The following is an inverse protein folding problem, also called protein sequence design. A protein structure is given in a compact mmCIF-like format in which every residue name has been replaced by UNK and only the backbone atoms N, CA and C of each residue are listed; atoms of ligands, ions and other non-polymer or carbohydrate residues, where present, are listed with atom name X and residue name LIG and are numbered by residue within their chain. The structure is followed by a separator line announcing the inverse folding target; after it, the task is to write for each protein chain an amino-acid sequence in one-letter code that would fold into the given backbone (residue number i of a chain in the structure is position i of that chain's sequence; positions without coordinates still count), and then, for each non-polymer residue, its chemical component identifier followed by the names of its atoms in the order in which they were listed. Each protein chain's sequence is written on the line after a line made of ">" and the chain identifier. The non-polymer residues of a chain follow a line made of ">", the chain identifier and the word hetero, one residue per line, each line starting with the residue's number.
data_IF_079541906016
#
_entry.id   IF_079541906016
#
_cell.length_a   1.000
_cell.length_b   1.000
_cell.length_c   1.000
_cell.angle_alpha   90.00
_cell.angle_beta   90.00
_cell.angle_gamma   90.00
#
_symmetry.space_group_name_H-M   'P 1'
#
loop_
_entity.id
_entity.type
_entity.pdbx_description
1 polymer ?
#
# COMPACT_ATOMS: atom_id res chain seq x y z
N UNK A 1 10.75 -0.96 -0.60
CA UNK A 1 10.90 -0.53 0.88
C UNK A 1 10.06 0.63 1.24
N UNK A 2 9.25 0.40 2.19
CA UNK A 2 8.62 1.26 2.86
C UNK A 2 9.56 2.12 4.35
N UNK A 3 9.51 3.57 4.27
CA UNK A 3 9.93 4.33 5.01
C UNK A 3 8.86 4.64 6.11
N UNK A 4 8.98 3.75 6.91
CA UNK A 4 7.86 4.22 8.13
C UNK A 4 8.27 5.31 8.89
N UNK A 5 9.08 5.87 9.08
CA UNK A 5 9.74 7.41 9.60
C UNK A 5 8.84 8.26 9.01
N UNK A 6 8.49 8.04 7.66
CA UNK A 6 7.63 9.30 7.24
C UNK A 6 5.97 9.46 7.02
N UNK A 7 5.62 8.06 7.66
CA UNK A 7 4.26 7.74 7.27
C UNK A 7 3.42 8.96 8.01
N UNK A 8 2.41 9.14 7.22
CA UNK A 8 1.16 9.97 8.04
C UNK A 8 -0.28 9.30 7.52
N UNK A 9 -1.21 9.68 8.38
CA UNK A 9 -2.49 9.76 8.03
C UNK A 9 -2.81 9.97 6.38
N UNK A 10 -1.99 11.63 6.40
CA UNK A 10 -2.82 12.42 5.01
C UNK A 10 -1.74 12.10 3.95
N UNK A 11 -0.95 10.68 3.97
CA UNK A 11 0.40 10.75 2.77
C UNK A 11 0.80 11.29 2.06
N UNK A 12 1.16 12.40 2.61
CA UNK A 12 1.60 13.88 1.86
C UNK A 12 2.53 13.23 0.58
N UNK A 13 3.60 12.56 0.96
CA UNK A 13 3.98 12.03 -0.22
C UNK A 13 4.71 10.63 0.00
N UNK A 14 5.32 10.16 -1.30
CA UNK A 14 5.86 8.86 -1.30
C UNK A 14 7.12 9.09 -0.47
N UNK A 15 6.58 7.53 0.21
CA UNK A 15 7.36 6.71 1.59
C UNK A 15 8.05 5.52 0.54
N UNK A 16 8.49 5.29 -0.54
CA UNK A 16 8.46 4.06 -0.96
C UNK A 16 9.96 4.34 -1.83
N UNK A 17 10.78 3.16 -1.10
CA UNK A 17 11.88 2.72 -1.86
C UNK A 17 11.88 1.55 -2.62
N UNK A 18 11.64 1.99 -4.02
CA UNK A 18 11.61 0.89 -5.13
C UNK A 18 13.57 0.56 -5.10
N UNK A 19 13.77 -0.95 -5.31
CA UNK A 19 15.33 -1.71 -5.56
C UNK A 19 15.08 -2.40 -6.59
N UNK A 20 15.98 -2.61 -7.68
CA UNK A 20 15.66 -3.45 -8.70
C UNK A 20 17.34 -4.22 -8.46
N UNK A 21 17.23 -5.73 -8.78
CA UNK A 21 18.01 -7.09 -8.78
C UNK A 21 18.84 -6.80 -9.87
N UNK A 22 20.30 -6.31 -9.85
CA UNK A 22 21.37 -6.49 -10.90
C UNK A 22 22.85 -7.24 -10.37
N UNK A 23 23.10 -8.00 -10.93
CA UNK A 23 24.20 -8.60 -10.22
C UNK A 23 24.32 -9.07 -9.00
N UNK A 24 23.52 -9.91 -8.58
CA UNK A 24 23.20 -10.49 -7.19
C UNK A 24 23.15 -9.25 -5.94
N UNK A 25 22.97 -8.58 -6.36
CA UNK A 25 22.73 -6.78 -5.69
C UNK A 25 21.36 -6.04 -5.80
N UNK A 26 20.81 -6.04 -4.74
CA UNK A 26 19.45 -4.69 -4.40
C UNK A 26 20.44 -3.53 -4.77
N UNK A 27 19.94 -2.71 -6.06
CA UNK A 27 19.91 -1.48 -5.89
C UNK A 27 19.34 -0.46 -5.95
N UNK A 28 18.76 0.58 -4.81
CA UNK A 28 17.91 1.56 -5.21
C UNK A 28 17.84 2.39 -6.20
N UNK A 29 16.67 2.03 -6.54
CA UNK A 29 16.33 2.88 -8.20
C UNK A 29 16.06 4.37 -7.51
N UNK A 30 16.17 5.27 -8.80
CA UNK A 30 16.57 6.74 -8.56
C UNK A 30 14.98 7.07 -8.30
N UNK A 31 14.89 8.07 -7.34
CA UNK A 31 13.94 8.80 -6.33
C UNK A 31 13.45 9.98 -7.82
N UNK A 32 13.62 10.13 -8.55
CA UNK A 32 13.24 10.84 -10.07
C UNK A 32 12.47 10.31 -10.83
N UNK A 33 12.48 9.02 -10.66
CA UNK A 33 11.63 7.97 -11.57
C UNK A 33 10.05 7.61 -11.49
N UNK A 34 9.20 8.25 -11.80
CA UNK A 34 8.25 8.27 -11.17
C UNK A 34 7.28 6.96 -10.73
N UNK A 35 7.51 6.75 -9.42
CA UNK A 35 7.03 5.84 -8.88
C UNK A 35 5.47 5.63 -9.22
N UNK A 36 4.88 6.23 -9.56
CA UNK A 36 3.23 6.32 -9.33
C UNK A 36 2.86 6.41 -10.40
N UNK A 37 1.82 5.78 -10.71
CA UNK A 37 1.15 5.99 -12.15
C UNK A 37 0.00 7.58 -12.10
N UNK A 38 -0.17 7.73 -10.84
CA UNK A 38 -1.40 8.58 -10.46
C UNK A 38 -1.06 8.54 -8.61
N UNK A 39 -0.07 9.33 -8.31
CA UNK A 39 0.37 9.61 -6.72
C UNK A 39 -1.05 10.45 -5.94
N UNK A 40 -1.79 11.80 -6.72
CA UNK A 40 -2.87 12.32 -6.18
C UNK A 40 -3.76 11.13 -6.10
N UNK A 41 -4.94 10.44 -6.60
CA UNK A 41 -5.50 9.85 -6.26
C UNK A 41 -5.12 8.79 -5.83
N UNK A 42 -4.13 7.96 -5.63
CA UNK A 42 -3.57 7.67 -5.07
C UNK A 42 -3.55 7.46 -3.75
N UNK A 43 -2.99 8.51 -2.94
CA UNK A 43 -3.04 9.18 -1.81
C UNK A 43 -4.13 9.45 -1.23
N UNK A 44 -5.44 9.96 -1.72
CA UNK A 44 -6.28 10.77 -1.82
C UNK A 44 -7.61 9.16 -0.88
N UNK A 45 -7.29 8.05 -1.83
CA UNK A 45 -7.84 7.23 -1.76
C UNK A 45 -7.52 6.71 -0.72
N UNK A 46 -5.95 6.44 -0.25
CA UNK A 46 -5.13 5.98 1.06
C UNK A 46 -5.55 6.57 2.31
N UNK A 47 -5.72 8.04 2.14
CA UNK A 47 -6.58 8.73 3.24
C UNK A 47 -8.07 8.20 3.82
N UNK A 48 -8.53 8.21 2.79
CA UNK A 48 -10.17 7.76 2.92
C UNK A 48 -10.26 6.67 3.84
N UNK A 49 -9.46 5.79 2.96
CA UNK A 49 -9.38 4.23 3.38
C UNK A 49 -8.61 3.97 5.06
N UNK A 50 -7.46 4.69 5.63
CA UNK A 50 -7.21 5.15 6.52
C UNK A 50 -8.29 6.03 7.69
N UNK A 51 -8.50 6.99 7.21
CA UNK A 51 -9.66 8.19 7.95
C UNK A 51 -10.35 6.52 8.44
N UNK A 52 -11.00 5.91 7.74
CA UNK A 52 -12.38 4.97 8.15
C UNK A 52 -11.96 3.48 8.67
N UNK A 53 -10.91 3.69 8.61
CA UNK A 53 -10.07 2.44 9.69
C UNK A 53 -10.27 1.39 9.03
N UNK A 54 -9.95 1.17 7.75
CA UNK A 54 -10.60 -0.13 6.92
C UNK A 54 -9.51 -0.97 7.10
N UNK A 55 -8.16 -0.56 7.95
CA UNK A 55 -6.86 -1.51 8.19
C UNK A 55 -7.50 -2.39 9.41
N UNK A 56 -8.20 -1.91 10.20
CA UNK A 56 -9.22 -3.27 11.07
C UNK A 56 -10.04 -4.33 10.46
N UNK A 57 -10.21 -4.39 9.10
CA UNK A 57 -10.61 -5.60 7.94
C UNK A 57 -9.82 -5.89 7.00
N UNK A 58 -8.38 -5.34 6.84
CA UNK A 58 -7.83 -5.85 6.12
C UNK A 58 -7.16 -7.09 6.60
N UNK A 59 -7.40 -8.21 5.58
CA UNK A 59 -6.75 -9.64 6.40
C UNK A 59 -5.80 -9.84 5.33
N UNK A 60 -4.26 -10.32 5.97
CA UNK A 60 -3.10 -11.08 5.84
C UNK A 60 -2.72 -12.43 5.48
N UNK A 61 -1.79 -12.77 5.36
CA UNK A 61 -1.96 -14.20 4.83
C UNK A 61 -1.64 -14.81 6.63
N UNK A 62 -1.40 -14.79 7.74
CA UNK A 62 -0.83 -15.19 8.58
C UNK A 62 -2.94 -15.01 9.67
N UNK A 63 -3.45 -13.98 9.15
CA UNK A 63 -4.99 -14.22 9.55
C UNK A 63 -5.74 -15.45 8.83
N UNK A 64 -5.27 -15.37 7.67
CA UNK A 64 -5.80 -16.61 7.17
C UNK A 64 -5.43 -17.90 7.70
N UNK A 65 -3.73 -18.02 7.70
CA UNK A 65 -3.33 -19.39 8.62
C UNK A 65 -4.22 -19.49 10.19
N UNK A 66 -4.62 -18.85 10.42
CA UNK A 66 -5.17 -18.78 11.71
C UNK A 66 -6.62 -18.93 11.67
N UNK A 67 -7.32 -18.56 10.24
CA UNK A 67 -8.96 -19.10 9.96
C UNK A 67 -9.05 -18.81 8.51
N UNK A 68 -9.18 -20.10 8.40
CA UNK A 68 -9.73 -20.65 6.54
C UNK A 68 -10.23 -19.44 5.49
N UNK A 69 -11.56 -19.08 6.51
CA UNK A 69 -12.67 -18.72 6.10
C UNK A 69 -11.97 -17.14 6.23
N UNK A 70 -10.92 -16.61 6.67
CA UNK A 70 -10.49 -15.20 6.43
C UNK A 70 -10.06 -15.25 4.96
N UNK A 71 -10.61 -14.45 3.49
CA UNK A 71 -10.17 -14.04 2.62
C UNK A 71 -8.99 -13.01 2.47
N UNK A 72 -7.47 -13.66 2.32
CA UNK A 72 -6.51 -12.88 2.07
C UNK A 72 -6.83 -12.01 0.71
N UNK A 73 -7.24 -12.18 -0.20
CA UNK A 73 -8.18 -11.17 -1.34
C UNK A 73 -8.38 -10.42 -1.25
N UNK A 74 -9.31 -9.87 -0.01
CA UNK A 74 -9.61 -8.66 0.70
C UNK A 74 -10.70 -8.02 -0.51
N UNK A 75 -11.54 -8.57 -1.01
CA UNK A 75 -12.61 -8.30 -1.78
C UNK A 75 -13.40 -7.02 -1.46
N UNK A 76 -13.17 -6.41 -0.25
CA UNK A 76 -14.34 -5.36 0.20
C UNK A 76 -13.93 -4.33 0.22
N UNK A 77 -12.06 -4.59 1.00
CA UNK A 77 -11.29 -3.34 0.44
C UNK A 77 -11.31 -3.15 -1.13
N UNK A 78 -11.06 -3.83 -2.03
CA UNK A 78 -10.65 -3.48 -3.42
C UNK A 78 -12.29 -2.86 -4.02
N UNK A 79 -13.66 -3.15 -3.06
CA UNK A 79 -14.43 -2.73 -3.74
C UNK A 79 -15.28 -1.59 -3.36
N UNK A 80 -14.65 -1.27 -2.06
CA UNK A 80 -14.11 0.64 -1.50
C UNK A 80 -12.97 1.06 -2.61
N UNK A 81 -12.44 0.43 -2.58
CA UNK A 81 -10.79 1.34 -3.73
C UNK A 81 -12.03 2.04 -4.73
N UNK A 82 -12.45 0.86 -5.71
CA UNK A 82 -12.94 1.11 -6.76
C UNK A 82 -14.69 2.13 -6.55
N UNK A 83 -14.99 2.11 -5.16
CA UNK A 83 -15.97 3.20 -5.16
C UNK A 83 -15.11 4.76 -4.45
N UNK A 84 -13.75 4.55 -4.67
CA UNK A 84 -13.27 5.81 -4.24
C UNK A 84 -12.39 6.61 -5.65
N UNK A 85 -12.18 5.65 -6.63
CA UNK A 85 -11.34 6.03 -7.60
C UNK A 85 -12.73 7.00 -8.72
#
# INVERSE_FOLDING_TARGET
>A
MVDNSRFTMECCEPILAIFEHHENKWKCRDTTVDCCEDWLEAQKITAALLESRSYENLIDFDNHLDDLRNDWTNPEINKSVLHLC
#
